data_IF_496486274096
#
_entry.id   IF_496486274096
#
_cell.length_a   1.000
_cell.length_b   1.000
_cell.length_c   1.000
_cell.angle_alpha   90.00
_cell.angle_beta   90.00
_cell.angle_gamma   90.00
#
_symmetry.space_group_name_H-M   'P 1'
#
loop_
_entity.id
_entity.type
_entity.pdbx_description
1 polymer ?
#
# COMPACT_ATOMS: atom_id res chain seq x y z
N UNK A 1 -59.29 16.02 -11.28
CA UNK A 1 -57.93 16.35 -12.26
C UNK A 1 -56.72 16.11 -11.81
N UNK A 2 -55.27 15.64 -11.89
CA UNK A 2 -54.12 15.48 -11.36
C UNK A 2 -53.76 16.65 -12.58
N UNK A 3 -52.54 17.47 -11.57
CA UNK A 3 -51.17 16.60 -10.66
C UNK A 3 -51.16 17.56 -9.36
N UNK A 4 -49.97 17.49 -8.72
CA UNK A 4 -48.74 16.10 -8.80
C UNK A 4 -47.77 16.44 -7.08
N UNK A 5 -47.04 15.31 -7.28
CA UNK A 5 -45.78 15.28 -6.41
C UNK A 5 -45.61 16.13 -6.02
N UNK A 6 -44.90 16.52 -4.57
CA UNK A 6 -43.68 17.39 -3.95
C UNK A 6 -43.44 16.24 -3.16
N UNK A 7 -42.11 15.83 -3.62
CA UNK A 7 -41.01 15.10 -3.14
C UNK A 7 -40.00 16.03 -2.73
N UNK A 8 -39.94 17.03 -1.77
CA UNK A 8 -38.67 17.91 -1.26
C UNK A 8 -37.94 17.59 -0.47
N UNK A 9 -36.71 17.06 -1.12
CA UNK A 9 -35.37 16.06 -0.29
C UNK A 9 -34.57 17.27 -0.93
N UNK A 10 -34.68 18.66 -0.88
CA UNK A 10 -33.40 19.28 -1.11
C UNK A 10 -32.60 19.49 -0.09
N UNK A 11 -32.70 19.27 1.04
CA UNK A 11 -31.85 18.58 2.14
C UNK A 11 -30.55 17.97 2.08
N UNK A 12 -30.41 17.79 1.18
CA UNK A 12 -29.30 17.09 0.73
C UNK A 12 -27.77 18.35 1.30
N UNK A 13 -27.43 18.07 2.74
CA UNK A 13 -26.68 18.82 3.18
C UNK A 13 -25.36 18.83 2.06
N UNK A 14 -25.18 20.06 1.77
CA UNK A 14 -23.92 20.22 0.85
C UNK A 14 -22.58 20.38 1.53
N UNK A 15 -21.64 19.90 1.53
CA UNK A 15 -20.02 19.86 1.54
C UNK A 15 -19.52 20.39 3.25
N UNK A 16 -19.13 19.34 3.78
CA UNK A 16 -18.39 19.24 4.99
C UNK A 16 -18.05 20.55 5.06
N UNK A 17 -18.00 21.95 6.61
CA UNK A 17 -17.12 23.13 6.31
C UNK A 17 -15.79 23.39 6.45
N UNK A 18 -15.24 24.41 6.27
CA UNK A 18 -13.98 24.97 6.49
C UNK A 18 -13.84 24.45 7.89
N UNK A 19 -14.66 24.56 9.15
CA UNK A 19 -14.50 25.39 10.41
C UNK A 19 -14.14 22.99 10.95
N UNK A 20 -13.62 22.43 10.26
CA UNK A 20 -12.77 21.56 10.84
C UNK A 20 -11.55 21.14 10.56
N UNK A 21 -10.99 22.21 9.67
CA UNK A 21 -9.71 21.24 9.22
C UNK A 21 -8.55 22.80 9.93
N UNK A 22 -9.33 24.22 10.29
CA UNK A 22 -8.62 25.19 10.83
C UNK A 22 -7.84 24.49 12.37
N UNK A 23 -8.81 23.56 12.86
CA UNK A 23 -8.54 23.26 14.39
C UNK A 23 -7.58 22.39 14.05
N UNK A 24 -7.72 21.02 13.31
CA UNK A 24 -5.92 20.11 12.79
C UNK A 24 -5.02 20.49 12.62
N UNK A 25 -5.38 21.74 12.02
CA UNK A 25 -4.30 22.64 11.15
C UNK A 25 -3.17 23.57 12.56
N UNK A 26 -4.16 23.61 13.47
CA UNK A 26 -3.68 24.66 14.51
C UNK A 26 -2.60 23.75 15.86
N UNK A 27 -2.85 22.33 15.59
CA UNK A 27 -2.29 21.76 16.41
C UNK A 27 -0.63 21.55 16.48
N UNK A 28 -0.45 21.95 15.45
CA UNK A 28 1.23 22.00 15.37
C UNK A 28 1.80 23.31 16.24
N UNK A 29 2.43 22.77 16.74
CA UNK A 29 3.40 23.66 17.89
C UNK A 29 5.24 24.17 17.04
N UNK A 30 5.16 23.25 16.03
CA UNK A 30 6.21 24.12 15.19
C UNK A 30 8.01 23.78 15.67
N UNK A 31 7.58 22.45 16.71
CA UNK A 31 8.67 21.60 17.14
C UNK A 31 10.17 21.45 16.24
N UNK A 32 9.68 20.43 15.43
CA UNK A 32 10.89 20.22 14.41
C UNK A 32 11.16 18.94 14.55
N UNK A 33 10.81 18.27 15.43
CA UNK A 33 10.83 16.74 15.41
C UNK A 33 10.75 16.24 14.17
N UNK A 34 9.53 16.50 13.49
CA UNK A 34 9.58 16.16 11.81
C UNK A 34 10.53 16.33 10.96
N UNK A 35 11.37 17.12 11.31
CA UNK A 35 12.57 16.99 10.45
C UNK A 35 12.99 16.10 9.50
N UNK A 36 14.24 15.13 10.79
CA UNK A 36 14.53 14.17 11.10
C UNK A 36 14.19 12.93 10.27
N UNK A 37 13.22 12.99 10.05
CA UNK A 37 11.98 11.84 9.60
C UNK A 37 11.58 12.41 8.28
N UNK A 38 11.82 13.53 7.64
CA UNK A 38 11.04 13.82 6.44
C UNK A 38 11.77 13.44 5.01
N UNK A 39 11.39 12.55 4.34
CA UNK A 39 12.47 12.26 3.11
C UNK A 39 12.61 13.47 2.31
N UNK A 40 11.42 14.38 1.88
CA UNK A 40 11.54 14.83 1.61
C UNK A 40 12.40 16.74 1.41
N UNK A 41 12.00 16.60 3.24
CA UNK A 41 13.12 17.61 3.62
C UNK A 41 14.85 17.34 3.35
N UNK A 42 14.82 16.09 3.87
CA UNK A 42 16.51 15.66 3.86
C UNK A 42 17.17 15.68 2.77
N UNK A 43 16.19 15.67 1.39
CA UNK A 43 16.65 15.66 0.10
C UNK A 43 16.58 17.52 -0.44
N UNK A 44 15.91 18.54 0.19
CA UNK A 44 15.70 19.29 -0.17
C UNK A 44 16.46 20.52 0.73
N UNK A 45 16.45 20.65 1.98
CA UNK A 45 16.92 21.38 2.48
C UNK A 45 16.03 22.34 3.08
N UNK A 46 15.06 22.35 2.16
CA UNK A 46 13.84 23.56 2.49
C UNK A 46 12.76 23.37 3.28
N UNK A 47 12.47 24.43 3.89
CA UNK A 47 11.65 24.00 5.35
C UNK A 47 10.03 24.14 4.40
N UNK A 48 9.81 24.70 3.83
CA UNK A 48 8.37 24.24 2.99
C UNK A 48 8.72 23.40 2.03
N UNK A 49 9.48 22.19 2.60
CA UNK A 49 9.27 20.76 2.12
C UNK A 49 9.56 19.64 3.16
N UNK A 50 9.41 20.61 4.35
CA UNK A 50 9.00 19.64 5.54
C UNK A 50 7.62 19.31 5.85
N UNK A 51 7.20 18.89 6.46
CA UNK A 51 5.96 18.53 7.30
C UNK A 51 5.36 20.33 8.47
N UNK A 52 6.03 20.47 8.45
CA UNK A 52 5.95 21.69 9.60
C UNK A 52 5.64 22.69 8.82
N UNK A 53 6.94 22.91 7.96
CA UNK A 53 6.52 23.99 6.83
C UNK A 53 5.24 24.00 5.85
N UNK A 54 4.91 22.57 5.39
CA UNK A 54 3.58 22.58 4.62
C UNK A 54 2.31 22.95 5.30
N UNK A 55 2.09 22.31 6.67
CA UNK A 55 1.48 22.76 7.60
C UNK A 55 1.22 24.44 8.10
N UNK A 56 2.15 24.92 8.01
CA UNK A 56 1.84 26.19 8.00
C UNK A 56 1.37 26.79 6.53
N UNK A 57 1.85 26.51 5.35
CA UNK A 57 1.55 27.06 4.25
C UNK A 57 -0.23 26.94 4.14
N UNK A 58 -0.56 25.46 4.14
CA UNK A 58 -1.78 25.07 4.41
C UNK A 58 -2.52 26.18 5.39
N UNK A 59 -2.18 26.31 6.62
CA UNK A 59 -2.65 26.69 7.22
C UNK A 59 -2.70 28.43 7.20
N UNK A 60 -1.89 28.87 6.62
CA UNK A 60 -1.97 30.28 6.12
C UNK A 60 -3.09 30.45 4.79
N UNK A 61 -3.26 29.50 3.98
CA UNK A 61 -4.04 29.35 3.24
C UNK A 61 -5.55 29.14 3.43
N UNK A 62 -6.20 28.10 4.24
CA UNK A 62 -7.43 28.09 5.03
C UNK A 62 -7.15 29.61 5.70
N UNK A 63 -7.03 30.14 6.54
CA UNK A 63 -7.03 31.01 7.54
C UNK A 63 -7.11 32.41 6.36
N UNK A 64 -7.22 32.24 4.91
CA UNK A 64 -7.38 33.25 3.57
C UNK A 64 -5.95 34.59 4.15
N UNK A 65 -5.02 34.26 4.72
CA UNK A 65 -3.55 34.91 4.78
C UNK A 65 -2.64 34.42 3.95
N UNK A 66 -2.22 33.71 3.27
CA UNK A 66 -2.22 33.50 2.46
C UNK A 66 -2.84 32.82 0.94
N UNK A 67 -3.10 33.64 -0.25
CA UNK A 67 -3.31 33.76 -1.42
C UNK A 67 -3.62 31.91 -2.18
N UNK A 68 -4.37 31.23 -2.70
CA UNK A 68 -3.86 29.72 -3.03
C UNK A 68 -2.87 30.08 -4.51
N UNK A 69 -1.61 29.51 -4.58
CA UNK A 69 -0.45 29.80 -4.98
C UNK A 69 0.23 28.57 -5.69
N UNK A 70 0.74 28.82 -6.84
CA UNK A 70 1.40 27.79 -7.29
C UNK A 70 2.37 26.71 -6.32
N UNK A 71 3.12 27.67 -5.33
CA UNK A 71 4.48 27.02 -4.66
C UNK A 71 3.54 26.24 -3.55
N UNK A 72 2.44 26.50 -2.68
CA UNK A 72 1.75 25.97 -2.43
C UNK A 72 1.53 24.60 -2.95
N UNK A 73 1.17 24.76 -4.29
CA UNK A 73 0.74 23.36 -4.78
C UNK A 73 1.61 22.52 -5.01
N UNK A 74 2.92 22.83 -5.34
CA UNK A 74 4.47 22.20 -5.53
C UNK A 74 4.27 21.54 -4.34
N UNK A 75 4.48 22.33 -3.70
CA UNK A 75 5.58 21.80 -2.01
C UNK A 75 4.37 20.39 -1.71
N UNK A 76 3.29 20.53 -1.55
CA UNK A 76 1.90 19.44 -1.88
C UNK A 76 1.92 18.71 -2.36
N UNK A 77 2.60 18.61 -3.53
CA UNK A 77 2.46 17.78 -4.58
C UNK A 77 3.78 17.05 -4.07
N UNK A 78 5.42 17.45 -3.71
CA UNK A 78 6.79 17.23 -3.96
C UNK A 78 6.29 16.21 -2.10
N UNK A 79 5.36 16.39 -1.20
CA UNK A 79 4.54 15.14 -0.47
C UNK A 79 5.13 13.87 -0.76
N UNK A 80 5.78 12.66 -0.44
CA UNK A 80 5.61 11.39 -0.55
C UNK A 80 4.44 10.79 0.27
N UNK A 81 3.19 11.16 1.10
CA UNK A 81 2.75 11.03 2.13
C UNK A 81 2.80 9.65 2.87
N UNK A 82 4.24 9.48 3.18
CA UNK A 82 4.92 8.38 3.80
C UNK A 82 4.50 8.24 5.70
N UNK A 83 3.43 9.38 5.79
CA UNK A 83 3.42 9.44 7.85
C UNK A 83 4.51 9.40 8.79
N UNK A 84 5.25 9.44 8.27
CA UNK A 84 6.95 9.09 9.40
C UNK A 84 6.85 10.26 10.41
N UNK A 85 6.31 11.88 9.83
CA UNK A 85 6.27 12.83 10.05
C UNK A 85 5.21 12.23 11.49
N UNK A 86 3.88 11.79 11.38
CA UNK A 86 2.98 11.56 12.28
C UNK A 86 3.64 10.74 13.86
N UNK A 87 4.21 9.76 13.04
CA UNK A 87 5.12 9.16 14.47
C UNK A 87 5.69 9.74 15.69
N UNK A 88 6.58 11.11 14.76
CA UNK A 88 7.59 11.64 15.55
C UNK A 88 6.86 12.82 16.03
N UNK A 89 5.69 13.13 15.56
CA UNK A 89 5.33 14.30 16.40
C UNK A 89 4.50 13.80 17.77
N UNK A 90 5.27 15.17 18.88
CA UNK A 90 5.01 15.07 20.27
C UNK A 90 3.17 15.65 20.56
N UNK A 91 3.08 16.37 19.31
CA UNK A 91 1.62 16.69 19.15
C UNK A 91 0.50 15.94 18.88
N UNK A 92 0.65 14.64 17.98
CA UNK A 92 0.20 13.90 17.43
C UNK A 92 -0.93 14.50 16.30
N UNK A 93 -0.30 15.63 15.38
CA UNK A 93 -0.62 16.43 14.56
C UNK A 93 -1.55 15.09 12.92
N UNK A 94 -2.66 15.17 12.64
CA UNK A 94 -2.91 13.64 11.76
C UNK A 94 -2.97 14.00 10.41
N UNK A 95 -1.57 14.50 10.50
CA UNK A 95 -0.55 14.98 9.11
C UNK A 95 -1.35 14.49 7.48
N UNK A 96 -1.44 13.04 7.83
CA UNK A 96 -1.62 12.47 6.55
C UNK A 96 -3.57 12.85 5.87
N UNK A 97 -4.67 12.88 7.04
CA UNK A 97 -5.53 13.08 6.67
C UNK A 97 -5.98 14.90 6.26
N UNK A 98 -5.22 16.02 7.29
CA UNK A 98 -4.69 16.87 6.62
C UNK A 98 -4.31 16.79 5.02
N UNK A 99 -3.19 15.92 4.91
CA UNK A 99 -2.64 16.01 3.53
C UNK A 99 -3.63 15.49 1.86
N UNK A 100 -4.50 14.59 2.87
CA UNK A 100 -5.54 13.84 1.72
C UNK A 100 -6.50 14.90 1.47
N UNK A 101 -6.94 15.98 2.33
CA UNK A 101 -7.81 17.12 2.56
C UNK A 101 -6.99 18.37 1.72
N UNK A 102 -6.39 18.99 1.77
CA UNK A 102 -5.61 19.49 1.22
C UNK A 102 -5.09 19.11 -0.59
N UNK A 103 -5.08 17.71 -0.46
CA UNK A 103 -4.79 17.44 -2.06
C UNK A 103 -6.33 17.44 -2.63
N UNK A 104 -7.05 16.81 -2.05
CA UNK A 104 -8.35 16.81 -2.71
C UNK A 104 -9.04 17.99 -2.85
N UNK A 105 -8.87 19.24 -2.37
CA UNK A 105 -8.80 20.80 -2.39
C UNK A 105 -8.82 21.12 -3.58
N UNK A 106 -7.13 21.45 -3.34
CA UNK A 106 -6.03 22.03 -4.56
C UNK A 106 -7.35 21.21 -5.93
N UNK A 107 -6.99 19.78 -5.86
CA UNK A 107 -7.70 19.20 -7.29
C UNK A 107 -9.30 19.54 -7.47
N UNK A 108 -9.91 19.55 -6.45
CA UNK A 108 -11.53 20.19 -6.99
C UNK A 108 -11.08 21.43 -7.43
N UNK A 109 -10.43 22.39 -6.97
CA UNK A 109 -10.06 23.75 -7.47
C UNK A 109 -9.62 23.80 -8.82
N UNK A 110 -9.31 22.97 -9.56
CA UNK A 110 -8.82 22.80 -10.91
C UNK A 110 -6.76 22.60 -10.56
N UNK A 111 -6.42 22.80 -9.63
CA UNK A 111 -4.83 23.04 -9.11
C UNK A 111 -4.22 21.39 -8.91
N UNK A 112 -2.81 21.83 -9.00
CA UNK A 112 -1.85 20.51 -8.63
C UNK A 112 -2.77 19.31 -9.95
N UNK A 113 -3.05 19.61 -11.00
CA UNK A 113 -3.66 18.54 -11.54
C UNK A 113 -2.71 16.96 -11.97
N UNK A 114 -2.70 16.16 -11.69
CA UNK A 114 -1.54 14.59 -12.24
C UNK A 114 -1.66 14.93 -13.51
N UNK A 115 -0.80 14.25 -13.77
CA UNK A 115 -0.10 14.18 -15.24
C UNK A 115 -1.20 13.38 -16.15
N UNK A 116 -1.64 13.22 -17.24
CA UNK A 116 -2.79 12.25 -18.16
C UNK A 116 -2.46 10.86 -18.29
N UNK A 117 -1.43 10.02 -17.87
CA UNK A 117 -1.16 8.86 -18.25
C UNK A 117 -1.68 8.60 -16.36
N UNK A 118 -1.33 9.30 -15.27
CA UNK A 118 -1.61 8.96 -13.73
C UNK A 118 -2.96 9.07 -13.29
N UNK A 119 -3.78 10.04 -14.43
CA UNK A 119 -5.31 9.92 -14.64
C UNK A 119 -6.15 9.17 -15.08
N UNK A 120 -5.71 8.90 -16.35
CA UNK A 120 -6.10 7.31 -16.37
C UNK A 120 -5.26 5.99 -15.71
N UNK A 121 -4.58 5.90 -14.98
CA UNK A 121 -4.48 4.97 -13.94
C UNK A 121 -4.97 5.03 -13.02
N UNK A 122 -5.33 6.08 -12.60
CA UNK A 122 -6.22 6.07 -11.38
C UNK A 122 -7.90 5.82 -12.26
N UNK A 123 -8.08 5.95 -13.04
CA UNK A 123 -9.46 5.84 -13.68
C UNK A 123 -9.57 4.32 -13.86
N UNK A 124 -8.81 3.86 -14.57
CA UNK A 124 -8.72 2.15 -14.65
C UNK A 124 -8.56 1.04 -13.25
N UNK A 125 -7.74 1.41 -12.31
CA UNK A 125 -7.19 1.28 -10.63
C UNK A 125 -8.68 1.37 -10.15
N UNK A 126 -9.73 2.00 -10.30
CA UNK A 126 -10.86 2.29 -9.77
C UNK A 126 -12.03 1.26 -10.59
N UNK A 127 -11.30 0.28 -11.60
CA UNK A 127 -12.19 -0.77 -11.85
C UNK A 127 -11.42 -2.14 -12.22
N UNK A 128 -10.81 -2.72 -11.21
CA UNK A 128 -10.39 -3.72 -10.94
C UNK A 128 -10.41 -4.84 -12.45
N UNK A 129 -11.26 -5.09 -12.40
CA UNK A 129 -12.02 -5.75 -13.21
C UNK A 129 -11.47 -5.81 -14.90
N UNK A 130 -11.50 -4.59 -15.44
CA UNK A 130 -10.87 -3.96 -16.65
C UNK A 130 -9.70 -3.88 -16.42
N UNK A 131 -9.05 -3.89 -15.68
CA UNK A 131 -7.43 -3.69 -15.08
C UNK A 131 -7.09 -4.46 -15.27
N UNK A 132 -7.36 -5.65 -14.80
CA UNK A 132 -7.00 -7.23 -14.89
C UNK A 132 -7.09 -7.60 -16.28
N UNK A 133 -8.36 -7.39 -17.09
CA UNK A 133 -8.54 -7.70 -18.29
C UNK A 133 -7.45 -7.13 -19.22
N UNK A 134 -7.25 -6.43 -19.43
CA UNK A 134 -5.91 -4.74 -20.11
C UNK A 134 -4.63 -5.29 -19.63
N UNK A 135 -4.47 -5.86 -18.74
CA UNK A 135 -2.88 -6.02 -18.28
C UNK A 135 -3.06 -7.62 -18.54
N UNK A 136 -3.43 -8.28 -18.82
CA UNK A 136 -3.53 -9.78 -19.14
C UNK A 136 -2.28 -9.88 -20.23
N UNK A 137 -1.54 -9.15 -21.27
CA UNK A 137 -0.77 -9.16 -22.19
C UNK A 137 0.65 -8.87 -21.18
N UNK A 138 0.45 -7.88 -20.12
CA UNK A 138 1.30 -7.51 -19.71
C UNK A 138 1.88 -8.77 -18.52
N UNK A 139 0.92 -9.58 -18.19
CA UNK A 139 1.03 -10.81 -17.20
C UNK A 139 1.82 -12.05 -18.19
N UNK A 140 1.20 -11.94 -19.42
CA UNK A 140 2.18 -13.55 -20.54
C UNK A 140 3.73 -12.83 -20.66
N UNK A 141 3.82 -11.40 -20.83
CA UNK A 141 5.03 -10.79 -21.11
C UNK A 141 6.10 -11.11 -20.07
N UNK A 142 4.84 -10.77 -18.69
CA UNK A 142 5.97 -10.93 -17.24
C UNK A 142 6.57 -12.56 -17.02
N UNK A 143 5.50 -13.65 -17.42
CA UNK A 143 5.66 -14.99 -17.31
C UNK A 143 6.89 -15.51 -17.93
N UNK A 144 6.91 -15.02 -19.63
CA UNK A 144 7.77 -14.89 -20.48
C UNK A 144 9.45 -14.80 -20.19
N UNK A 145 9.49 -13.57 -19.46
CA UNK A 145 10.74 -13.09 -18.83
C UNK A 145 10.82 -11.78 -20.18
N UNK A 146 9.73 -11.74 -20.71
CA UNK A 146 9.75 -10.23 -21.99
C UNK A 146 9.49 -9.23 -21.46
N UNK A 147 9.42 -8.84 -20.27
CA UNK A 147 8.65 -7.20 -20.12
C UNK A 147 9.99 -6.73 -19.51
N UNK A 148 10.64 -6.03 -20.20
CA UNK A 148 11.97 -5.06 -19.66
C UNK A 148 11.24 -3.58 -18.84
N UNK A 149 10.14 -3.70 -17.96
CA UNK A 149 10.28 -2.65 -17.21
C UNK A 149 10.10 -2.46 -16.21
N UNK A 150 11.05 -1.26 -15.17
CA UNK A 150 12.36 -0.81 -14.63
C UNK A 150 11.05 -0.86 -13.09
N UNK A 151 9.85 -0.77 -13.20
CA UNK A 151 8.95 -1.08 -11.96
C UNK A 151 8.13 -2.84 -11.98
N UNK A 152 8.47 -3.52 -13.01
CA UNK A 152 7.54 -4.77 -12.89
C UNK A 152 8.85 -6.01 -12.75
N UNK A 153 8.93 -6.66 -12.08
CA UNK A 153 9.85 -7.63 -11.36
C UNK A 153 8.80 -8.61 -12.39
N UNK A 154 10.16 -9.91 -12.51
CA UNK A 154 9.65 -11.05 -12.78
C UNK A 154 8.65 -11.79 -11.93
N UNK A 155 8.41 -13.19 -12.80
CA UNK A 155 7.60 -13.78 -11.92
C UNK A 155 6.49 -14.24 -12.67
N UNK A 156 5.63 -15.61 -12.11
CA UNK A 156 4.98 -16.42 -13.04
C UNK A 156 3.16 -15.90 -12.57
N UNK A 157 2.55 -14.98 -13.29
CA UNK A 157 1.74 -14.32 -12.60
C UNK A 157 0.45 -15.67 -13.31
N UNK A 158 -0.65 -16.05 -12.83
CA UNK A 158 -1.73 -16.71 -13.42
C UNK A 158 -2.43 -15.90 -14.13
N UNK A 159 -2.49 -16.48 -15.37
CA UNK A 159 -3.11 -15.36 -16.51
C UNK A 159 -4.87 -15.71 -16.46
N UNK A 160 -5.36 -17.01 -16.67
CA UNK A 160 -6.68 -16.93 -16.72
C UNK A 160 -7.52 -17.12 -15.54
N UNK A 161 -6.52 -17.74 -14.24
CA UNK A 161 -7.46 -17.74 -13.28
C UNK A 161 -7.65 -16.86 -11.83
N UNK A 162 -8.64 -15.93 -11.53
CA UNK A 162 -9.22 -15.09 -10.39
C UNK A 162 -8.25 -15.94 -8.76
N UNK A 163 -7.64 -14.49 -8.02
CA UNK A 163 -7.87 -15.23 -6.75
C UNK A 163 -8.49 -15.58 -6.01
N UNK A 164 -10.18 -15.20 -6.20
CA UNK A 164 -11.02 -15.60 -5.77
C UNK A 164 -11.63 -17.12 -6.10
N UNK A 165 -11.42 -17.17 -7.39
CA UNK A 165 -11.47 -18.49 -8.18
C UNK A 165 -10.56 -19.68 -7.51
N UNK A 166 -9.37 -19.22 -7.36
CA UNK A 166 -8.33 -20.08 -6.90
C UNK A 166 -8.63 -20.29 -4.75
N UNK A 167 -8.62 -19.58 -4.48
CA UNK A 167 -9.14 -19.35 -2.96
C UNK A 167 -10.64 -20.36 -3.07
N UNK A 168 -11.29 -20.22 -3.57
CA UNK A 168 -12.83 -21.43 -3.88
C UNK A 168 -12.51 -22.61 -3.75
N UNK A 169 -11.33 -23.01 -4.87
CA UNK A 169 -11.12 -24.26 -5.59
C UNK A 169 -10.34 -24.68 -4.42
N UNK A 170 -9.32 -23.97 -3.58
CA UNK A 170 -8.07 -24.35 -2.84
C UNK A 170 -9.24 -24.69 -1.58
N UNK A 171 -10.02 -24.08 -0.90
CA UNK A 171 -10.69 -24.07 0.13
C UNK A 171 -11.74 -25.25 0.34
N UNK A 172 -12.14 -25.64 -0.84
CA UNK A 172 -12.68 -27.23 -1.09
C UNK A 172 -12.23 -28.35 -0.81
N UNK A 173 -10.75 -28.10 -1.09
CA UNK A 173 -10.12 -28.83 -1.11
C UNK A 173 -9.22 -29.52 0.07
N UNK A 174 -8.95 -27.85 0.76
CA UNK A 174 -8.24 -28.82 2.38
C UNK A 174 -8.90 -28.59 3.16
N UNK A 175 -10.70 -27.84 3.37
CA UNK A 175 -11.34 -27.81 4.18
C UNK A 175 -10.67 -27.20 5.68
N UNK A 176 -10.35 -26.27 5.68
CA UNK A 176 -9.44 -25.49 6.67
C UNK A 176 -10.67 -25.43 7.88
N UNK A 177 -10.66 -25.35 8.74
CA UNK A 177 -11.63 -25.29 10.15
C UNK A 177 -11.89 -23.99 10.97
N UNK A 178 -10.15 -23.20 11.09
CA UNK A 178 -10.15 -22.33 11.94
C UNK A 178 -10.45 -21.05 11.60
N UNK A 179 -10.37 -20.00 11.96
CA UNK A 179 -10.58 -18.52 11.87
C UNK A 179 -11.24 -18.01 10.72
N UNK A 180 -12.11 -17.61 10.50
CA UNK A 180 -13.06 -16.61 9.43
C UNK A 180 -11.97 -15.11 8.59
N UNK A 181 -11.36 -15.58 7.45
CA UNK A 181 -10.90 -14.01 6.72
C UNK A 181 -11.43 -13.66 5.86
N UNK A 182 -11.78 -12.35 5.47
CA UNK A 182 -11.41 -11.59 4.06
C UNK A 182 -10.29 -11.19 3.74
N UNK A 183 -9.97 -11.81 2.55
CA UNK A 183 -9.00 -11.39 1.47
C UNK A 183 -9.16 -10.49 1.01
N UNK A 184 -8.35 -8.87 1.24
CA UNK A 184 -8.55 -7.77 -0.05
C UNK A 184 -7.08 -8.20 -0.98
N UNK A 185 -7.97 -8.15 -2.18
CA UNK A 185 -6.56 -8.88 -3.17
C UNK A 185 -6.22 -7.72 -3.92
N UNK A 186 -6.50 -6.42 -3.47
CA UNK A 186 -5.88 -4.97 -4.40
C UNK A 186 -5.83 -4.84 -5.67
N UNK A 187 -6.03 -4.28 -6.58
CA UNK A 187 -6.59 -3.94 -7.64
C UNK A 187 -4.95 -4.04 -8.16
N UNK A 188 -3.90 -3.55 -8.20
CA UNK A 188 -2.99 -3.99 -8.97
C UNK A 188 -2.20 -5.17 -8.95
N UNK A 189 -2.55 -5.90 -7.60
CA UNK A 189 -1.49 -6.98 -7.20
C UNK A 189 -2.92 -7.81 -8.23
N UNK A 190 -3.92 -7.65 -7.72
CA UNK A 190 -4.81 -8.70 -8.86
C UNK A 190 -4.71 -9.02 -10.01
N UNK A 191 -4.37 -7.45 -10.60
CA UNK A 191 -4.28 -6.97 -12.57
C UNK A 191 -2.84 -7.82 -12.31
N UNK A 192 -1.95 -7.58 -12.07
CA UNK A 192 -0.74 -7.77 -12.26
C UNK A 192 0.41 -8.37 -11.19
N UNK A 193 0.25 -8.41 -9.41
CA UNK A 193 0.85 -9.52 -9.09
C UNK A 193 0.38 -10.81 -8.20
N UNK A 194 -0.53 -11.12 -9.20
CA UNK A 194 -1.56 -12.21 -9.03
C UNK A 194 -1.09 -13.66 -7.97
N UNK A 195 0.61 -13.60 -8.20
CA UNK A 195 1.25 -14.41 -7.67
C UNK A 195 0.92 -14.92 -6.14
N UNK A 196 1.28 -12.86 -5.80
CA UNK A 196 1.32 -12.68 -4.10
C UNK A 196 0.28 -12.93 -3.78
N UNK A 197 -1.27 -12.88 -4.24
CA UNK A 197 -2.27 -12.95 -3.28
C UNK A 197 -2.21 -14.69 -4.01
N UNK A 198 -2.08 -15.33 -4.39
CA UNK A 198 -1.98 -16.97 -4.53
C UNK A 198 -1.31 -17.31 -3.48
N UNK A 199 0.31 -16.89 -3.33
CA UNK A 199 0.63 -17.03 -1.97
C UNK A 199 0.25 -16.86 -0.53
N UNK A 200 -0.97 -16.07 -0.59
CA UNK A 200 -1.09 -15.84 0.70
C UNK A 200 -2.06 -16.13 1.11
N UNK A 201 -3.42 -16.82 -0.37
CA UNK A 201 -4.28 -17.87 -0.06
C UNK A 201 -3.41 -19.01 0.28
N UNK A 202 -2.71 -19.53 0.03
CA UNK A 202 -1.96 -21.11 0.39
C UNK A 202 -1.52 -20.97 1.63
N UNK A 203 -0.72 -19.99 1.80
CA UNK A 203 -0.35 -19.54 3.34
C UNK A 203 -1.32 -19.50 4.63
N UNK A 204 -2.33 -18.80 4.46
CA UNK A 204 -3.57 -18.92 5.33
C UNK A 204 -3.84 -20.13 5.10
N UNK A 205 -4.50 -20.57 3.87
CA UNK A 205 -5.20 -21.96 3.99
C UNK A 205 -4.07 -23.13 4.95
N UNK A 206 -2.89 -23.03 4.66
CA UNK A 206 -1.98 -23.50 5.46
C UNK A 206 -1.98 -24.06 7.41
N UNK A 207 -2.49 -22.22 7.53
CA UNK A 207 -2.11 -22.25 9.15
C UNK A 207 -3.49 -22.26 9.25
N UNK A 208 -4.53 -23.11 8.60
CA UNK A 208 -5.69 -23.64 9.02
C UNK A 208 -6.88 -22.07 9.36
N UNK A 209 -6.69 -21.42 8.39
CA UNK A 209 -7.33 -19.92 8.27
C UNK A 209 -8.56 -20.17 6.93
N UNK A 210 -9.53 -20.14 7.36
CA UNK A 210 -10.68 -20.08 6.21
C UNK A 210 -10.26 -18.55 5.29
N UNK A 211 -10.12 -18.62 3.96
CA UNK A 211 -10.24 -17.13 3.16
C UNK A 211 -11.36 -17.33 2.59
N UNK A 212 -12.18 -16.49 2.94
CA UNK A 212 -13.31 -15.65 1.80
C UNK A 212 -12.41 -14.16 1.24
N UNK A 213 -13.15 -14.58 -0.19
CA UNK A 213 -12.81 -13.26 -1.17
C UNK A 213 -14.20 -12.92 -1.97
N UNK A 214 -14.50 -11.50 -1.61
CA UNK A 214 -15.59 -10.98 -2.41
C UNK A 214 -15.47 -10.72 -3.65
N UNK A 215 -16.18 -11.26 -4.47
CA UNK A 215 -16.36 -10.89 -5.97
C UNK A 215 -16.16 -9.52 -6.82
N UNK A 216 -16.70 -9.20 -5.88
CA UNK A 216 -16.99 -7.50 -6.35
C UNK A 216 -16.37 -6.53 -5.52
N UNK A 217 -15.19 -6.95 -4.96
CA UNK A 217 -14.34 -6.04 -4.27
C UNK A 217 -13.87 -4.73 -5.29
N UNK A 218 -13.58 -3.41 -4.94
CA UNK A 218 -13.25 -2.43 -5.41
C UNK A 218 -11.47 -2.51 -5.38
N UNK A 219 -11.41 -1.04 -6.04
CA UNK A 219 -10.18 -0.82 -5.68
C UNK A 219 -10.17 -0.38 -4.01
N UNK A 220 -9.04 -0.35 -3.24
CA UNK A 220 -9.29 0.19 -1.42
C UNK A 220 -9.03 1.73 -1.71
N UNK A 221 -8.63 2.61 -2.82
CA UNK A 221 -8.66 4.01 -2.89
C UNK A 221 -7.42 4.73 -2.41
N UNK A 222 -6.37 3.86 -1.80
CA UNK A 222 -4.96 4.18 -1.73
C UNK A 222 -3.76 5.08 -2.94
N UNK A 223 -4.30 4.30 -4.44
CA UNK A 223 -3.92 5.05 -5.13
C UNK A 223 -4.41 6.53 -5.47
N UNK A 224 -5.91 6.88 -5.35
CA UNK A 224 -6.84 8.06 -5.64
C UNK A 224 -6.45 8.88 -4.30
N UNK A 225 -5.91 8.34 -2.97
CA UNK A 225 -5.58 9.29 -1.98
C UNK A 225 -4.43 9.95 -2.32
N UNK A 226 -3.21 8.96 -2.96
CA UNK A 226 -1.62 9.84 -3.28
C UNK A 226 -2.13 10.56 -4.10
N UNK A 227 -3.52 10.58 -5.33
CA UNK A 227 -3.27 11.60 -6.27
C UNK A 227 -4.66 12.82 -6.36
N UNK A 228 -4.94 13.09 -5.23
CA UNK A 228 -6.15 13.84 -4.91
C UNK A 228 -7.67 13.50 -5.61
N UNK A 229 -7.61 12.43 -5.82
CA UNK A 229 -8.49 11.83 -6.45
C UNK A 229 -9.96 12.04 -6.32
N UNK A 230 -11.13 13.19 -6.43
CA UNK A 230 -12.38 13.48 -5.56
C UNK A 230 -13.29 12.28 -5.07
N UNK A 231 -13.18 11.30 -6.29
CA UNK A 231 -14.23 9.98 -6.44
C UNK A 231 -13.81 9.03 -5.12
N UNK A 232 -12.74 9.30 -4.74
CA UNK A 232 -12.38 8.38 -3.25
C UNK A 232 -13.43 7.38 -2.14
N UNK A 233 -14.06 8.61 -2.02
CA UNK A 233 -15.17 8.22 -1.34
C UNK A 233 -15.96 7.46 -1.84
N UNK A 234 -16.27 6.90 -3.06
CA UNK A 234 -17.39 5.86 -3.84
C UNK A 234 -16.90 4.87 -3.57
N UNK A 235 -15.68 4.71 -3.96
CA UNK A 235 -14.93 3.26 -3.89
C UNK A 235 -14.87 2.78 -2.36
N UNK A 236 -14.47 3.88 -1.28
CA UNK A 236 -15.07 3.57 0.53
C UNK A 236 -16.31 2.96 0.52
N UNK A 237 -17.27 3.49 0.36
CA UNK A 237 -18.92 3.24 -0.18
C UNK A 237 -19.13 2.15 -0.77
N UNK A 238 -18.11 1.76 -1.41
CA UNK A 238 -18.28 0.56 -2.46
C UNK A 238 -17.93 -0.56 -1.75
N UNK A 239 -16.23 -0.53 -1.05
CA UNK A 239 -16.12 -1.70 -0.35
C UNK A 239 -16.72 -2.00 1.02
N UNK A 240 -17.41 -0.74 1.15
CA UNK A 240 -18.60 -0.57 2.77
C UNK A 240 -19.18 -1.96 2.63
N UNK A 241 -20.14 -1.74 1.49
CA UNK A 241 -21.23 -2.54 0.79
C UNK A 241 -21.12 -4.26 0.38
N UNK A 242 -19.69 -4.47 0.09
CA UNK A 242 -19.24 -5.33 -0.06
C UNK A 242 -18.23 -6.16 1.18
N UNK A 243 -17.95 -5.52 2.03
CA UNK A 243 -17.11 -6.34 3.32
C UNK A 243 -17.46 -6.01 4.49
N UNK A 244 -18.78 -5.26 4.71
CA UNK A 244 -19.72 -5.13 5.96
C UNK A 244 -20.31 -5.82 6.49
N UNK A 245 -21.05 -6.67 5.82
CA UNK A 245 -22.14 -7.97 6.47
C UNK A 245 -21.41 -9.17 6.03
N UNK A 246 -20.00 -9.55 5.85
CA UNK A 246 -19.48 -10.52 5.50
C UNK A 246 -19.01 -11.19 7.20
N UNK A 247 -19.67 -12.42 7.54
CA UNK A 247 -19.09 -13.59 8.44
C UNK A 247 -18.05 -14.17 8.45
N UNK A 248 -16.85 -13.01 8.74
CA UNK A 248 -15.57 -13.17 8.71
C UNK A 248 -14.68 -12.20 10.41
N UNK A 249 -14.06 -12.81 11.12
CA UNK A 249 -13.25 -11.61 12.28
C UNK A 249 -12.86 -10.43 11.67
N UNK A 250 -12.03 -10.18 10.50
CA UNK A 250 -11.10 -9.54 10.05
C UNK A 250 -11.19 -9.38 8.59
N UNK A 251 -10.48 -8.30 7.58
CA UNK A 251 -10.37 -7.82 6.66
C UNK A 251 -8.65 -8.26 6.80
N UNK A 252 -8.28 -9.28 6.08
CA UNK A 252 -6.78 -9.33 5.92
C UNK A 252 -6.06 -8.69 4.58
N UNK A 253 -4.71 -8.17 4.59
CA UNK A 253 -4.34 -7.28 3.52
C UNK A 253 -2.82 -7.79 3.46
N UNK A 254 -2.23 -7.90 2.27
CA UNK A 254 -1.30 -8.15 1.52
C UNK A 254 -0.36 -6.91 1.19
N UNK A 255 -0.92 -5.71 1.58
CA UNK A 255 -0.48 -4.65 1.02
C UNK A 255 -1.01 -3.74 2.48
N UNK A 256 0.09 -3.36 3.30
CA UNK A 256 -0.23 -2.00 4.07
C UNK A 256 -0.69 -0.73 3.91
N UNK A 257 -0.35 -0.40 2.33
CA UNK A 257 -1.38 0.71 1.76
C UNK A 257 -2.86 0.75 1.73
N UNK A 258 -2.95 -0.32 0.83
CA UNK A 258 -4.15 -1.05 0.59
C UNK A 258 -5.09 -1.16 2.00
N UNK A 259 -4.31 -2.05 3.33
CA UNK A 259 -5.12 -2.44 3.96
C UNK A 259 -5.25 -1.04 4.96
N UNK A 260 -4.01 0.02 5.02
CA UNK A 260 -4.44 1.48 5.58
C UNK A 260 -6.06 2.59 5.24
N UNK A 261 -5.72 2.13 3.51
CA UNK A 261 -6.80 3.02 2.98
C UNK A 261 -8.48 2.22 3.28
N UNK A 262 -8.17 1.19 3.36
CA UNK A 262 -9.79 -0.04 3.40
C UNK A 262 -9.99 0.30 4.97
N UNK A 263 -9.16 0.18 5.92
CA UNK A 263 -8.67 0.36 7.26
C UNK A 263 -9.55 1.67 7.31
N UNK A 264 -9.51 2.69 6.92
CA UNK A 264 -10.21 4.27 7.16
C UNK A 264 -11.61 3.45 6.89
N UNK A 265 -12.06 3.00 5.44
CA UNK A 265 -13.56 2.22 5.16
C UNK A 265 -14.42 1.99 5.80
N UNK A 266 -13.25 0.76 6.62
CA UNK A 266 -14.21 -0.21 7.43
C UNK A 266 -14.40 0.00 9.08
N UNK A 267 -13.07 0.78 9.37
CA UNK A 267 -13.21 1.17 11.17
C UNK A 267 -13.96 0.77 11.98
N UNK A 268 -15.57 1.04 11.59
CA UNK A 268 -17.04 1.36 12.51
C UNK A 268 -17.29 -0.13 12.21
N UNK A 269 -16.74 -0.88 11.63
CA UNK A 269 -17.80 -2.50 11.11
C UNK A 269 -17.19 -3.76 10.67
N UNK A 270 -15.60 -3.37 10.78
CA UNK A 270 -14.89 -4.67 10.45
C UNK A 270 -13.37 -4.08 10.72
N UNK A 271 -12.42 -4.75 11.54
CA UNK A 271 -11.37 -4.99 11.34
C UNK A 271 -10.39 -4.94 10.09
N UNK A 272 -9.24 -4.45 9.58
CA UNK A 272 -8.65 -4.06 9.02
C UNK A 272 -7.07 -4.81 8.93
N UNK A 273 -6.85 -5.89 8.83
CA UNK A 273 -5.37 -6.00 9.11
C UNK A 273 -4.22 -6.41 8.32
N UNK A 274 -2.69 -6.17 8.86
CA UNK A 274 -1.96 -6.73 7.62
C UNK A 274 -1.71 -8.33 8.17
N UNK A 275 -1.60 -9.15 6.68
CA UNK A 275 -1.86 -10.26 6.77
C UNK A 275 -0.80 -10.77 7.66
N UNK A 276 0.61 -10.53 8.17
CA UNK A 276 1.64 -11.06 8.50
C UNK A 276 1.50 -10.75 9.93
N UNK A 277 1.37 -9.53 10.15
CA UNK A 277 0.66 -9.07 11.71
C UNK A 277 -0.16 -10.25 12.32
N UNK A 278 -1.14 -10.15 11.45
CA UNK A 278 -2.74 -11.37 11.53
C UNK A 278 -1.81 -12.66 12.09
N UNK A 279 -0.67 -13.63 11.18
CA UNK A 279 -0.34 -14.97 10.97
C UNK A 279 0.89 -14.62 12.48
N UNK A 280 1.50 -13.77 12.68
CA UNK A 280 2.11 -13.45 14.20
C UNK A 280 1.24 -14.13 15.25
N UNK A 281 0.14 -13.44 15.24
CA UNK A 281 -0.94 -14.22 16.39
C UNK A 281 -0.95 -15.36 16.43
N UNK A 282 -1.15 -16.18 14.72
CA UNK A 282 -1.74 -17.43 15.28
C UNK A 282 -0.07 -18.52 15.16
N UNK A 283 0.85 -17.40 14.92
CA UNK A 283 2.45 -18.84 14.97
C UNK A 283 2.19 -19.46 13.71
N UNK A 284 3.16 -19.17 12.48
CA UNK A 284 2.77 -19.73 11.49
C UNK A 284 3.71 -21.00 10.85
N UNK A 285 3.01 -21.47 10.01
CA UNK A 285 4.34 -22.98 10.13
C UNK A 285 5.24 -22.70 9.57
N UNK A 286 6.09 -23.01 9.81
CA UNK A 286 7.84 -22.66 9.40
C UNK A 286 8.45 -23.27 8.32
N UNK A 287 9.00 -22.53 7.09
CA UNK A 287 9.79 -23.20 6.26
C UNK A 287 10.91 -24.10 6.72
N UNK A 288 11.44 -24.83 5.92
CA UNK A 288 12.68 -25.65 6.17
C UNK A 288 13.90 -24.37 6.39
N UNK A 289 14.80 -24.75 7.12
CA UNK A 289 16.17 -24.18 6.92
C UNK A 289 16.82 -23.64 5.65
N UNK A 290 17.10 -22.70 5.27
CA UNK A 290 17.14 -22.61 4.17
C UNK A 290 18.61 -22.25 3.89
N UNK A 291 19.72 -23.33 4.23
CA UNK A 291 20.99 -23.27 4.72
C UNK A 291 21.85 -22.78 3.54
N UNK A 292 21.81 -22.71 2.26
CA UNK A 292 22.45 -22.44 0.84
C UNK A 292 22.08 -20.48 0.55
N UNK A 293 21.15 -20.37 1.63
CA UNK A 293 20.75 -18.46 1.32
C UNK A 293 20.99 -17.86 1.99
N UNK A 294 21.61 -16.68 1.15
CA UNK A 294 22.65 -15.42 1.74
C UNK A 294 21.46 -14.49 2.99
N UNK A 295 22.03 -13.71 3.22
CA UNK A 295 21.10 -13.46 4.66
C UNK A 295 19.66 -12.20 3.64
N UNK A 296 18.66 -12.40 4.67
CA UNK A 296 18.04 -11.91 4.18
C UNK A 296 17.59 -10.51 4.51
N UNK A 297 17.59 -9.53 4.04
CA UNK A 297 17.26 -8.00 4.24
C UNK A 297 15.81 -7.44 4.70
N UNK A 298 15.44 -7.00 5.51
CA UNK A 298 14.03 -6.87 5.43
C UNK A 298 13.87 -5.34 5.97
N UNK A 299 12.61 -4.63 4.55
CA UNK A 299 12.26 -3.56 4.78
C UNK A 299 10.49 -3.07 5.26
N UNK A 300 10.20 -2.33 6.16
CA UNK A 300 8.91 -1.99 6.64
C UNK A 300 8.90 -0.89 5.84
N UNK A 301 7.28 -0.99 5.57
CA UNK A 301 6.24 -0.15 4.49
C UNK A 301 6.13 0.87 5.56
N UNK A 302 6.23 1.86 5.08
CA UNK A 302 6.26 3.37 6.15
C UNK A 302 4.69 3.07 6.59
N UNK A 303 3.76 3.20 5.20
CA UNK A 303 1.93 2.66 6.00
C UNK A 303 1.80 1.13 6.67
N UNK A 304 2.59 0.45 6.81
CA UNK A 304 2.29 -0.24 8.30
C UNK A 304 3.19 0.22 9.33
N UNK A 305 4.02 0.49 9.41
CA UNK A 305 4.64 1.32 10.63
C UNK A 305 3.96 2.35 11.17
N UNK A 306 3.72 3.58 10.73
CA UNK A 306 2.86 5.01 10.55
C UNK A 306 1.73 4.99 10.78
N UNK A 307 1.26 4.37 9.67
CA UNK A 307 -0.06 4.81 9.04
C UNK A 307 -0.96 3.60 9.77
N UNK A 308 -0.42 2.11 9.70
CA UNK A 308 -1.88 0.87 10.79
C UNK A 308 -0.48 0.88 12.18
N UNK A 309 0.15 1.76 12.44
CA UNK A 309 0.79 1.88 13.63
C UNK A 309 0.65 0.38 13.88
N UNK A 310 1.47 -0.45 13.39
CA UNK A 310 2.09 -2.21 13.61
C UNK A 310 3.45 -1.35 13.80
N UNK A 311 4.07 -2.41 14.77
CA UNK A 311 5.58 -2.41 14.84
C UNK A 311 6.49 -2.57 14.27
N UNK A 312 6.15 -3.46 13.27
CA UNK A 312 7.07 -4.39 12.14
C UNK A 312 6.45 -5.48 12.26
N UNK A 313 7.03 -6.26 10.96
CA UNK A 313 6.67 -7.87 10.69
C UNK A 313 7.28 -8.38 12.35
N UNK A 314 6.22 -9.56 12.93
CA UNK A 314 6.45 -10.41 13.63
C UNK A 314 7.70 -11.02 13.87
N UNK A 315 8.40 -11.42 14.50
CA UNK A 315 9.90 -11.88 14.43
C UNK A 315 9.68 -13.53 14.18
N UNK A 316 8.48 -14.01 14.74
CA UNK A 316 8.21 -15.03 14.42
C UNK A 316 7.90 -15.88 12.82
N UNK A 317 7.43 -14.38 12.53
CA UNK A 317 6.76 -14.90 10.98
C UNK A 317 7.84 -14.44 10.39
N UNK A 318 9.03 -14.19 10.59
CA UNK A 318 10.31 -13.70 9.50
C UNK A 318 11.34 -15.25 9.97
N UNK A 319 11.09 -15.55 11.40
CA UNK A 319 12.31 -16.99 11.67
C UNK A 319 11.21 -17.99 10.65
N UNK A 320 9.81 -18.17 10.52
CA UNK A 320 9.22 -19.03 9.84
C UNK A 320 9.18 -18.97 8.45
N UNK A 321 10.22 -18.15 7.86
CA UNK A 321 10.66 -17.79 6.25
C UNK A 321 11.41 -19.06 6.35
N UNK A 322 12.26 -19.68 7.48
CA UNK A 322 13.76 -20.30 7.43
C UNK A 322 14.76 -19.85 6.85
N UNK A 323 15.17 -18.15 6.88
CA UNK A 323 16.12 -17.38 6.16
C UNK A 323 16.61 -17.06 7.24
N UNK A 324 18.19 -16.21 7.50
CA UNK A 324 18.74 -15.88 8.11
C UNK A 324 18.70 -14.41 7.96
N UNK A 325 17.53 -13.82 8.72
CA UNK A 325 16.95 -12.12 8.56
C UNK A 325 17.74 -10.87 9.29
N UNK A 326 17.80 -9.82 8.88
CA UNK A 326 17.92 -8.89 9.88
C UNK A 326 17.64 -7.74 8.71
N UNK A 327 16.80 -6.28 10.00
CA UNK A 327 16.00 -5.14 9.22
C UNK A 327 17.60 -4.65 8.38
N UNK A 328 16.94 -4.33 7.33
CA UNK A 328 17.92 -3.06 6.04
C UNK A 328 18.25 -2.05 7.24
N UNK A 329 19.40 -1.74 6.84
CA UNK A 329 20.28 0.16 7.21
C UNK A 329 18.76 0.91 7.07
N UNK A 330 18.17 2.02 7.49
CA UNK A 330 17.07 2.74 7.25
C UNK A 330 15.50 2.00 6.89
N UNK A 331 15.22 0.80 7.93
CA UNK A 331 14.54 -0.07 7.09
C UNK A 331 13.26 0.96 7.40
N UNK A 332 12.84 1.21 8.41
CA UNK A 332 11.83 2.56 8.68
C UNK A 332 11.37 3.58 7.74
N UNK A 333 12.57 4.10 7.11
CA UNK A 333 12.44 4.95 5.86
C UNK A 333 11.71 4.99 4.82
N UNK A 334 11.21 6.11 4.10
CA UNK A 334 10.71 6.21 3.08
C UNK A 334 10.98 5.49 1.80
N UNK A 335 10.64 4.53 1.56
CA UNK A 335 11.35 4.11 0.22
C UNK A 335 11.30 5.00 -1.45
N UNK A 336 10.29 6.19 -0.64
CA UNK A 336 10.00 7.21 -2.17
C UNK A 336 9.47 6.56 -3.19
N UNK A 337 8.40 6.13 -3.28
CA UNK A 337 7.25 6.01 -4.33
C UNK A 337 6.01 5.84 -3.86
N UNK A 338 5.44 6.54 -2.50
CA UNK A 338 4.50 6.82 -2.35
C UNK A 338 2.86 6.52 -3.31
N UNK A 339 3.23 5.59 -3.56
CA UNK A 339 1.71 4.63 -4.22
C UNK A 339 1.91 5.40 -5.67
N UNK A 340 2.51 6.75 -6.25
CA UNK A 340 2.36 7.18 -7.60
C UNK A 340 3.65 8.35 -7.69
N UNK A 341 4.12 7.86 -6.41
CA UNK A 341 5.38 9.35 -6.09
C UNK A 341 6.26 9.13 -7.41
N UNK A 342 6.68 8.36 -7.17
CA UNK A 342 7.83 7.95 -7.96
C UNK A 342 7.80 8.04 -9.71
N UNK A 343 6.46 8.28 -10.08
CA UNK A 343 6.08 8.93 -11.50
C UNK A 343 5.81 10.14 -11.84
N UNK A 344 5.44 10.81 -10.33
CA UNK A 344 5.38 12.31 -10.49
C UNK A 344 6.61 13.05 -10.48
N UNK A 345 7.05 12.36 -8.94
CA UNK A 345 8.54 13.32 -8.54
C UNK A 345 9.44 12.61 -8.73
N UNK A 346 10.27 12.19 -10.22
CA UNK A 346 11.32 11.02 -10.33
C UNK A 346 12.22 10.91 -9.92
N UNK A 347 13.05 12.02 -9.77
CA UNK A 347 13.90 13.20 -9.12
C UNK A 347 13.95 12.97 -8.16
N UNK A 348 13.00 13.10 -7.07
CA UNK A 348 13.14 13.30 -5.69
C UNK A 348 12.80 11.65 -5.26
N UNK A 349 12.16 10.73 -6.16
CA UNK A 349 11.78 9.42 -5.52
C UNK A 349 13.40 8.43 -6.11
N UNK A 350 14.14 8.96 -7.07
CA UNK A 350 15.24 8.52 -6.77
C UNK A 350 16.26 8.79 -5.93
N UNK A 351 16.87 9.59 -5.47
CA UNK A 351 17.08 10.33 -4.25
C UNK A 351 16.77 9.61 -2.95
N UNK A 352 15.32 9.82 -2.69
CA UNK A 352 15.19 8.86 -1.12
C UNK A 352 15.49 7.53 -1.66
N UNK A 353 15.53 6.89 -2.81
CA UNK A 353 15.96 5.57 -2.68
C UNK A 353 17.48 5.54 -2.74
N UNK A 354 18.02 6.61 -3.38
CA UNK A 354 19.54 5.99 -3.44
C UNK A 354 20.43 6.21 -2.47
N UNK A 355 19.87 7.15 -1.11
CA UNK A 355 19.95 7.26 0.32
C UNK A 355 19.79 5.50 0.91
N UNK A 356 18.27 5.60 0.93
CA UNK A 356 17.93 3.97 1.28
C UNK A 356 18.78 3.05 0.78
N UNK A 357 19.06 2.81 -0.38
CA UNK A 357 20.08 1.59 -1.14
C UNK A 357 21.37 1.77 -0.79
N UNK A 358 22.09 2.91 0.05
CA UNK A 358 23.17 3.09 -0.20
C UNK A 358 24.43 1.69 0.45
N UNK A 359 23.63 0.94 0.86
CA UNK A 359 24.46 -0.42 2.09
C UNK A 359 24.39 -1.32 1.23
N UNK A 360 23.04 -1.36 0.27
CA UNK A 360 23.66 -2.23 -0.96
C UNK A 360 24.90 -2.37 -1.81
N UNK A 361 25.49 -1.39 -2.42
CA UNK A 361 26.16 -0.90 -3.31
C UNK A 361 27.56 -1.46 -1.95
N UNK A 362 28.01 -2.14 -0.64
CA UNK A 362 28.92 -2.43 -0.41
C UNK A 362 28.66 -4.04 -0.35
N UNK A 363 27.74 -4.30 -0.90
CA UNK A 363 26.88 -5.95 -1.03
C UNK A 363 27.93 -6.71 -1.84
N UNK A 364 29.29 -6.65 -1.91
CA UNK A 364 30.22 -7.76 -3.74
C UNK A 364 29.89 -8.74 -3.25
N UNK A 365 29.42 -9.51 -2.72
CA UNK A 365 29.72 -11.29 -2.23
C UNK A 365 28.12 -11.41 -2.34
N UNK A 366 27.47 -12.37 -3.50
CA UNK A 366 26.70 -13.21 -3.37
C UNK A 366 25.39 -12.64 -3.80
N UNK A 367 24.24 -13.28 -4.28
CA UNK A 367 23.14 -12.97 -4.19
C UNK A 367 22.23 -12.42 -3.28
N UNK A 368 22.23 -11.04 -3.16
CA UNK A 368 21.19 -10.14 -2.08
C UNK A 368 19.74 -10.30 -2.07
N UNK A 369 19.31 -10.67 -1.09
CA UNK A 369 17.72 -10.37 -0.91
C UNK A 369 17.16 -9.56 -0.03
N UNK A 370 16.35 -9.44 -0.75
CA UNK A 370 15.47 -8.17 0.39
C UNK A 370 14.41 -8.38 0.18
N UNK A 371 13.54 -8.57 1.10
CA UNK A 371 11.35 -8.75 1.74
C UNK A 371 11.18 -7.38 1.67
N UNK A 372 9.83 -7.13 1.83
CA UNK A 372 8.71 -6.47 2.90
C UNK A 372 7.45 -6.93 2.09
N UNK A 373 6.59 -6.22 3.23
CA UNK A 373 5.25 -6.31 3.05
C UNK A 373 4.19 -5.60 2.36
N UNK A 374 4.70 -5.07 0.86
CA UNK A 374 4.50 -4.02 0.42
C UNK A 374 4.55 -3.87 -1.27
N UNK A 375 4.00 -4.64 -2.30
CA UNK A 375 3.82 -4.40 -3.86
C UNK A 375 4.68 -3.21 -4.34
N UNK A 376 4.11 -1.45 -3.45
CA UNK A 376 4.14 -0.76 -3.91
C UNK A 376 5.81 -0.01 -3.70
N UNK A 377 6.48 -0.80 -2.59
CA UNK A 377 8.04 -0.65 -2.22
C UNK A 377 8.61 -1.99 -3.22
N UNK A 378 7.95 -3.04 -3.11
CA UNK A 378 8.65 -4.10 -3.69
C UNK A 378 9.51 -3.35 -5.31
N UNK A 379 8.06 -2.73 -6.08
CA UNK A 379 8.31 -2.25 -7.44
C UNK A 379 9.76 -1.08 -7.33
N UNK A 380 9.42 -0.24 -6.15
CA UNK A 380 10.15 0.85 -6.05
C UNK A 380 12.09 0.27 -6.10
N UNK A 381 11.81 -0.89 -5.21
CA UNK A 381 13.47 -1.88 -4.78
C UNK A 381 13.97 -2.13 -6.07
N UNK A 382 12.49 -2.80 -6.59
CA UNK A 382 13.01 -3.84 -8.12
C UNK A 382 13.99 -2.32 -9.33
N UNK A 383 13.28 -1.50 -8.50
CA UNK A 383 13.81 -0.04 -9.79
C UNK A 383 14.83 0.34 -9.50
N UNK A 384 15.52 0.06 -8.02
CA UNK A 384 16.84 0.16 -7.58
C UNK A 384 17.76 -0.29 -8.66
N UNK A 385 17.97 -1.87 -9.21
CA UNK A 385 18.68 -2.29 -10.04
C UNK A 385 18.49 -1.77 -11.22
N UNK A 386 17.76 -0.85 -11.82
CA UNK A 386 17.50 -0.61 -13.24
C UNK A 386 17.77 0.74 -13.16
N UNK A 387 17.99 1.34 -12.04
CA UNK A 387 18.61 2.88 -11.64
C UNK A 387 20.19 2.68 -11.03
N UNK A 388 20.76 1.75 -11.07
CA UNK A 388 22.22 1.09 -10.98
C UNK A 388 22.72 1.72 -9.67
N UNK A 389 21.23 1.52 -8.94
CA UNK A 389 21.76 2.07 -6.99
C UNK A 389 21.94 0.80 -6.30
N UNK A 390 21.51 -0.31 -6.92
CA UNK A 390 21.71 -2.04 -6.32
C UNK A 390 22.21 -3.07 -6.97
N UNK A 391 22.88 -3.92 -6.93
CA UNK A 391 23.50 -4.81 -7.31
C UNK A 391 22.65 -5.74 -8.30
N UNK A 392 23.29 -5.61 -9.83
CA UNK A 392 22.42 -6.78 -10.49
C UNK A 392 21.67 -8.19 -10.08
N UNK A 393 22.43 -8.41 -9.16
CA UNK A 393 21.55 -9.78 -8.13
C UNK A 393 20.75 -9.57 -7.29
N UNK A 394 20.41 -8.48 -7.47
CA UNK A 394 19.50 -7.92 -6.41
C UNK A 394 17.76 -8.73 -6.15
N UNK A 395 17.70 -9.69 -5.37
CA UNK A 395 16.17 -10.57 -5.27
C UNK A 395 15.18 -9.41 -4.79
N UNK A 396 14.01 -8.73 -4.94
CA UNK A 396 12.89 -8.44 -4.52
C UNK A 396 11.83 -9.68 -3.80
N UNK A 397 11.29 -9.57 -2.94
CA UNK A 397 10.26 -10.67 -2.67
C UNK A 397 9.68 -10.38 -1.95
N UNK A 398 8.52 -10.53 -1.43
CA UNK A 398 7.05 -10.29 -1.00
C UNK A 398 7.27 -11.16 0.33
N UNK A 399 7.00 -10.78 1.52
CA UNK A 399 7.12 -11.99 2.99
C UNK A 399 6.62 -13.45 2.75
N UNK A 400 5.39 -12.91 2.66
CA UNK A 400 4.04 -14.22 2.16
C UNK A 400 4.78 -14.86 1.24
N UNK A 401 5.59 -14.43 0.36
CA UNK A 401 6.03 -15.35 -0.77
C UNK A 401 7.47 -16.60 -0.29
N UNK A 402 7.91 -15.87 1.08
CA UNK A 402 8.96 -16.86 1.17
C UNK A 402 8.58 -17.63 2.78
N UNK A 403 6.70 -17.53 3.08
CA UNK A 403 5.72 -18.79 3.99
C UNK A 403 5.65 -19.46 2.65
N UNK A 404 4.87 -18.99 1.58
CA UNK A 404 5.10 -19.70 0.99
C UNK A 404 4.94 -21.91 0.50
N UNK A 405 3.93 -22.71 0.65
CA UNK A 405 3.91 -23.68 0.14
C UNK A 405 4.17 -24.15 -1.13
N UNK A 406 3.80 -23.29 -1.93
CA UNK A 406 4.48 -23.48 -3.53
C UNK A 406 3.33 -24.09 -4.11
N UNK A 407 2.97 -24.16 -5.50
CA UNK A 407 2.07 -24.57 -6.09
C UNK A 407 2.08 -26.60 -5.83
N UNK A 408 2.70 -27.14 -4.84
CA UNK A 408 2.10 -28.80 -4.75
C UNK A 408 1.50 -28.48 -3.66
N UNK A 409 1.30 -27.74 -2.59
CA UNK A 409 0.27 -27.68 -1.29
C UNK A 409 -1.06 -27.39 -2.34
N UNK A 410 -1.08 -26.95 -3.30
CA UNK A 410 -2.82 -27.05 -3.80
C UNK A 410 -3.46 -28.36 -4.72
N UNK A 411 -1.70 -29.07 -5.60
CA UNK A 411 -2.28 -30.51 -6.01
C UNK A 411 -2.54 -31.79 -4.71
N UNK A 412 -1.89 -31.34 -3.72
CA UNK A 412 -1.92 -32.62 -3.08
C UNK A 412 -3.39 -32.45 -2.24
N UNK A 413 -3.94 -33.61 -2.11
CA UNK A 413 -5.46 -33.47 -1.31
C UNK A 413 -4.56 -34.03 0.00
N UNK A 414 -5.76 -33.37 1.31
CA UNK A 414 -5.36 -33.53 2.66
C UNK A 414 -5.04 -34.54 2.63
N UNK A 415 -4.33 -35.69 3.18
CA UNK A 415 -4.04 -36.72 3.78
C UNK A 415 -4.71 -36.77 5.27
N UNK A 416 -5.99 -37.50 5.68
CA UNK A 416 -6.61 -37.19 6.76
C UNK A 416 -5.89 -37.95 7.88
N UNK A 417 -5.37 -36.82 8.81
CA UNK A 417 -4.49 -37.72 10.35
C UNK A 417 -5.64 -37.34 11.32
#
# INVERSE_FOLDING_TARGET
MTPARETDVSALQTCTSPLQEADLLASCVHCGFCLEVCPTYQISGDENNSPRGRLRLWRQEAEGRLPPDPWTDKYTSECVGCLACESACPANVPYGEILEHVRRDQRSAGRAVPGLSIRWAAALAARPRWMSLLLTPARLLRRWGLLPHRLVFAGDPAVGLSTAAYARALMQRRRPTGPRVALLTGCLMESLFREINFATVRVLIENNVQVVIPTDQGCCGAFQEHTGEVRVEALRQHNRAVFGDLDVEAVVSNSSGCGLALGKALHEWLPVRDVLDYLGELGPVRRPRNADAGPLYVDLPCHLIHGQKVSGIPANVLDATGYSWQLAPGARDCCGSGGSYNLQQPANAREILSRKAAFLQEQTSGPVMLATSNHVCMMQWHSARSAGLAPHGLQVRHVIQLLDPGPAFASTASQGS
#
